data_IF_780806763223
#
_entry.id   IF_780806763223
#
_cell.length_a   1.000
_cell.length_b   1.000
_cell.length_c   1.000
_cell.angle_alpha   90.00
_cell.angle_beta   90.00
_cell.angle_gamma   90.00
#
_symmetry.space_group_name_H-M   'P 1'
#
loop_
_entity.id
_entity.type
_entity.pdbx_description
1 polymer ?
#
# COMPACT_ATOMS: atom_id res chain seq x y z
N UNK A 1 -1.26 -2.06 -3.16
CA UNK A 1 -2.78 -1.12 -3.89
C UNK A 1 -1.47 0.15 -3.71
N UNK A 2 -1.92 0.94 -4.27
CA UNK A 2 -1.08 2.24 -4.16
C UNK A 2 -1.81 3.07 -2.80
N UNK A 3 -0.66 3.26 -1.84
CA UNK A 3 -1.76 3.81 -0.48
C UNK A 3 -1.22 5.34 -1.11
N UNK A 4 -0.81 5.81 -2.04
CA UNK A 4 -0.48 7.02 -2.03
C UNK A 4 -1.17 7.59 -3.41
N UNK A 5 -2.63 7.09 -3.77
CA UNK A 5 -3.42 7.20 -4.40
C UNK A 5 -4.58 7.42 -3.91
N UNK A 6 -5.84 7.63 -4.19
CA UNK A 6 -6.83 7.84 -3.86
C UNK A 6 -7.68 6.68 -3.65
N UNK A 7 -7.35 5.53 -4.30
CA UNK A 7 -7.87 4.10 -4.40
C UNK A 7 -7.44 3.68 -3.35
N UNK A 8 -8.03 2.54 -2.57
CA UNK A 8 -8.74 1.91 -1.49
C UNK A 8 -9.26 0.67 -1.80
N UNK A 9 -8.62 -0.47 -1.25
CA UNK A 9 -9.38 -1.62 -1.82
C UNK A 9 -10.40 -2.10 -0.20
N UNK A 10 -9.72 -1.61 0.84
CA UNK A 10 -10.53 -1.77 1.95
C UNK A 10 -11.06 -0.70 3.42
N UNK A 11 -10.95 0.46 2.54
CA UNK A 11 -11.43 1.88 2.79
C UNK A 11 -12.06 2.81 2.66
N UNK A 12 -13.50 2.86 2.97
CA UNK A 12 -14.42 3.91 2.78
C UNK A 12 -14.52 4.96 3.49
N UNK A 13 -14.28 4.93 4.37
CA UNK A 13 -14.23 6.13 5.15
C UNK A 13 -12.65 6.40 6.23
N UNK A 14 -12.53 7.61 6.59
CA UNK A 14 -11.08 7.79 7.36
C UNK A 14 -11.12 7.06 8.43
N UNK A 15 -11.80 6.60 8.98
CA UNK A 15 -11.83 5.68 10.23
C UNK A 15 -11.56 4.64 10.30
N UNK A 16 -11.96 3.71 8.91
CA UNK A 16 -11.46 2.33 8.16
C UNK A 16 -9.88 2.29 8.30
N UNK A 17 -9.22 3.26 8.28
CA UNK A 17 -7.54 3.48 7.99
C UNK A 17 -7.57 2.50 9.20
N UNK A 18 -8.09 3.32 10.42
CA UNK A 18 -7.33 2.70 11.84
C UNK A 18 -7.76 1.55 11.91
N UNK A 19 -8.99 0.95 11.53
CA UNK A 19 -9.57 -0.10 11.85
C UNK A 19 -8.93 -1.32 11.49
N UNK A 20 -8.56 -1.06 10.45
CA UNK A 20 -7.61 -1.87 8.97
C UNK A 20 -6.04 -1.99 10.00
N UNK A 21 -6.06 -0.93 10.31
CA UNK A 21 -4.55 -1.15 10.94
C UNK A 21 -4.61 -1.99 12.33
N UNK A 22 -5.51 -1.22 13.06
CA UNK A 22 -5.81 -1.98 14.27
C UNK A 22 -6.13 -3.67 14.24
N UNK A 23 -7.16 -4.22 12.90
CA UNK A 23 -7.28 -5.57 13.18
C UNK A 23 -6.50 -6.40 12.13
N UNK A 24 -6.18 -5.47 11.05
CA UNK A 24 -5.38 -6.23 10.09
C UNK A 24 -6.86 -6.64 9.10
N UNK A 25 -6.02 -7.32 8.10
CA UNK A 25 -7.39 -7.93 6.97
C UNK A 25 -7.10 -9.34 6.33
N UNK A 26 -8.39 -10.07 7.67
CA UNK A 26 -8.01 -11.21 7.01
C UNK A 26 -7.96 -12.12 5.63
N UNK A 27 -7.40 -13.00 5.37
CA UNK A 27 -7.05 -13.23 3.92
C UNK A 27 -5.40 -12.58 2.96
N UNK A 28 -5.50 -11.48 3.72
CA UNK A 28 -4.11 -10.93 3.08
C UNK A 28 -3.00 -11.28 4.17
N UNK A 29 -1.77 -10.49 3.39
CA UNK A 29 -0.47 -10.20 4.37
C UNK A 29 -0.83 -9.25 5.11
N UNK A 30 -1.84 -8.73 5.61
CA UNK A 30 -1.69 -7.48 6.29
C UNK A 30 -2.58 -7.59 7.72
N UNK A 31 -1.34 -8.29 8.63
CA UNK A 31 -1.56 -8.46 9.96
C UNK A 31 -1.98 -7.23 11.08
N UNK A 32 -3.03 -7.74 12.24
CA UNK A 32 -3.10 -6.91 13.17
C UNK A 32 -2.19 -6.36 14.06
N UNK A 33 -2.36 -4.74 14.17
CA UNK A 33 -1.42 -4.66 14.97
C UNK A 33 -1.22 -3.87 16.15
N UNK A 34 -2.70 -4.15 16.65
CA UNK A 34 -3.41 -4.09 18.23
C UNK A 34 -2.60 -4.59 19.41
N UNK A 35 -1.65 -5.86 18.78
CA UNK A 35 -0.88 -6.61 19.69
C UNK A 35 0.82 -5.83 20.18
N UNK A 36 0.63 -5.28 18.74
CA UNK A 36 2.11 -4.41 18.56
C UNK A 36 2.33 -3.25 19.11
N UNK A 37 1.55 -2.36 18.70
CA UNK A 37 1.26 -0.66 19.39
C UNK A 37 0.01 -0.57 20.11
N UNK A 38 0.29 0.79 21.11
CA UNK A 38 -0.95 1.65 21.73
C UNK A 38 -1.96 1.81 20.85
N UNK A 39 -3.30 2.25 21.79
CA UNK A 39 -3.92 3.00 20.75
C UNK A 39 -3.49 4.52 19.94
N UNK A 40 -2.70 5.26 20.80
CA UNK A 40 -1.95 6.37 20.60
C UNK A 40 -1.35 6.06 19.40
N UNK A 41 -0.26 5.26 19.51
CA UNK A 41 0.93 5.35 18.16
C UNK A 41 -0.40 4.43 16.93
N UNK A 42 -1.13 4.08 16.98
CA UNK A 42 -2.08 3.54 15.97
C UNK A 42 -2.98 4.74 15.18
N UNK A 43 -3.34 5.52 16.33
CA UNK A 43 -3.80 6.53 15.97
C UNK A 43 -3.30 7.42 14.76
N UNK A 44 -1.44 7.93 15.49
CA UNK A 44 -0.60 8.59 14.78
C UNK A 44 -0.78 8.19 13.50
N UNK A 45 -0.02 6.38 13.51
CA UNK A 45 -0.14 6.04 12.26
C UNK A 45 -0.59 6.24 11.16
N UNK A 46 -2.27 6.00 11.63
CA UNK A 46 -3.33 6.61 10.78
C UNK A 46 -3.46 7.73 10.11
N UNK A 47 -2.91 8.67 10.75
CA UNK A 47 -2.91 10.36 10.76
C UNK A 47 -1.61 9.86 9.56
N UNK A 48 -0.53 9.40 9.59
CA UNK A 48 0.50 9.53 9.05
C UNK A 48 0.09 9.25 7.88
N UNK A 49 -0.15 7.54 7.31
CA UNK A 49 -1.25 7.06 5.94
C UNK A 49 -2.05 7.99 5.23
N UNK A 50 -2.74 8.74 6.10
CA UNK A 50 -3.81 9.19 5.30
C UNK A 50 -2.74 11.18 4.68
N UNK A 51 -1.76 11.04 5.65
CA UNK A 51 -1.05 12.20 4.40
C UNK A 51 -0.58 11.67 3.85
N UNK A 52 0.18 10.30 3.38
CA UNK A 52 0.76 10.33 2.21
C UNK A 52 -0.02 9.99 0.95
N UNK A 53 -1.46 9.77 1.60
CA UNK A 53 -2.69 9.35 -0.08
C UNK A 53 -2.62 11.05 -0.36
N UNK A 54 -2.06 11.51 0.28
CA UNK A 54 -1.72 13.44 -0.36
C UNK A 54 -0.83 13.77 -1.27
N UNK A 55 0.05 12.57 -1.17
CA UNK A 55 0.93 13.13 -2.22
C UNK A 55 1.63 11.92 -2.93
N UNK A 56 0.54 11.85 -4.29
CA UNK A 56 0.97 11.05 -5.26
C UNK A 56 2.59 10.91 -5.63
N UNK A 57 2.89 9.36 -5.30
CA UNK A 57 4.37 8.91 -6.27
C UNK A 57 4.22 8.55 -7.50
N UNK A 58 4.58 9.16 -8.70
CA UNK A 58 4.16 7.77 -9.72
C UNK A 58 5.88 6.84 -9.35
N UNK A 59 5.29 5.51 -9.67
CA UNK A 59 6.53 4.46 -9.16
C UNK A 59 7.64 4.59 -10.34
N UNK A 60 9.12 4.47 -9.99
CA UNK A 60 9.92 4.62 -10.31
C UNK A 60 9.74 4.07 -11.76
N UNK A 61 10.47 4.50 -13.05
CA UNK A 61 10.44 3.99 -14.13
C UNK A 61 11.79 2.53 -13.81
N UNK A 62 11.50 1.95 -14.81
CA UNK A 62 12.11 0.67 -14.74
C UNK A 62 13.63 1.03 -14.89
N UNK A 63 14.53 0.49 -13.95
CA UNK A 63 15.94 0.67 -14.34
C UNK A 63 16.39 -0.50 -14.79
N UNK A 64 16.76 -0.23 -16.08
CA UNK A 64 17.04 -1.25 -17.22
C UNK A 64 16.56 -0.94 -18.79
N UNK A 65 17.78 -1.65 -19.38
CA UNK A 65 17.23 -1.65 -20.49
C UNK A 65 16.07 -3.01 -21.30
N UNK A 66 15.55 -2.35 -22.35
CA UNK A 66 14.37 -3.49 -22.56
C UNK A 66 15.47 -4.96 -23.20
N UNK A 67 15.47 -6.17 -22.40
CA UNK A 67 15.97 -7.14 -22.93
C UNK A 67 15.50 -7.35 -24.51
N UNK A 68 16.31 -7.18 -25.85
CA UNK A 68 15.82 -7.81 -26.86
C UNK A 68 15.19 -9.31 -26.84
N UNK A 69 14.02 -9.00 -27.41
CA UNK A 69 13.29 -10.58 -27.84
C UNK A 69 13.93 -11.47 -27.97
N UNK A 70 14.26 -13.08 -27.88
CA UNK A 70 15.20 -14.06 -28.51
C UNK A 70 14.44 -13.96 -30.22
N UNK A 71 15.62 -13.96 -30.31
CA UNK A 71 15.90 -14.17 -32.25
C UNK A 71 14.92 -15.35 -33.05
N UNK A 72 14.08 -14.74 -33.45
CA UNK A 72 13.20 -15.88 -34.00
C UNK A 72 13.54 -16.64 -35.00
N UNK A 73 14.13 -17.82 -34.86
CA UNK A 73 14.44 -18.84 -36.15
C UNK A 73 14.08 -18.89 -37.35
N UNK A 74 14.89 -18.07 -38.15
CA UNK A 74 14.86 -18.28 -40.14
C UNK A 74 14.39 -19.21 -40.25
N UNK A 75 13.46 -19.73 -41.22
CA UNK A 75 13.03 -20.74 -42.02
C UNK A 75 14.12 -21.76 -42.72
#
# INVERSE_FOLDING_TARGET
PNLTDKHWKNVKKISDIYDVITNGVTGTAMPAQSGQYSKDQRVLMSAYVLHLSKNYKEGLPPEGEEVASWPSETN
#
